data_IF_585342539656
#
_entry.id   IF_585342539656
#
_cell.length_a   1.000
_cell.length_b   1.000
_cell.length_c   1.000
_cell.angle_alpha   90.00
_cell.angle_beta   90.00
_cell.angle_gamma   90.00
#
_symmetry.space_group_name_H-M   'P 1'
#
loop_
_entity.id
_entity.type
_entity.pdbx_description
1 polymer ?
#
# COMPACT_ATOMS: atom_id res chain seq x y z
N UNK A 1 -14.88 10.28 -6.97
CA UNK A 1 -15.39 10.92 -5.54
C UNK A 1 -16.27 10.27 -4.86
N UNK A 2 -16.64 10.16 -3.57
CA UNK A 2 -17.68 9.34 -3.01
C UNK A 2 -18.39 9.82 -1.58
N UNK A 3 -19.37 9.78 -1.57
CA UNK A 3 -20.75 10.32 -0.91
C UNK A 3 -20.05 10.10 0.64
N UNK A 4 -19.78 8.84 1.22
CA UNK A 4 -19.36 8.29 2.12
C UNK A 4 -18.56 7.31 2.48
N UNK A 5 -17.48 7.61 3.55
CA UNK A 5 -16.40 6.66 3.98
C UNK A 5 -17.28 5.84 4.82
N UNK A 6 -16.37 4.00 4.58
CA UNK A 6 -16.28 3.49 5.52
C UNK A 6 -16.07 3.53 6.90
N UNK A 7 -16.72 3.00 8.01
CA UNK A 7 -16.75 3.28 9.23
C UNK A 7 -14.95 3.03 9.51
N UNK A 8 -14.69 1.89 9.55
CA UNK A 8 -13.40 1.90 9.48
C UNK A 8 -12.23 2.56 8.69
N UNK A 9 -12.64 3.75 8.46
CA UNK A 9 -11.57 4.78 7.69
C UNK A 9 -10.90 5.31 8.79
N UNK A 10 -9.17 5.67 8.94
CA UNK A 10 -8.41 6.26 9.65
C UNK A 10 -8.53 7.83 9.24
N UNK A 11 -8.57 8.30 10.51
CA UNK A 11 -8.25 10.03 9.90
C UNK A 11 -6.98 10.22 10.64
N UNK A 12 -6.52 11.08 9.77
CA UNK A 12 -5.18 11.93 10.36
C UNK A 12 -5.45 13.50 9.88
N UNK A 13 -4.53 14.54 10.94
CA UNK A 13 -4.84 15.68 10.58
C UNK A 13 -3.54 16.57 10.14
N UNK A 14 -3.38 17.07 9.17
CA UNK A 14 -2.25 17.70 8.82
C UNK A 14 -2.23 19.77 8.66
N UNK A 15 -1.74 20.12 9.26
CA UNK A 15 -1.65 21.41 8.69
C UNK A 15 -3.00 22.15 9.17
N UNK A 16 -4.10 21.31 10.14
CA UNK A 16 -5.48 21.83 10.35
C UNK A 16 -6.46 20.98 9.35
N UNK A 17 -5.68 20.34 8.40
CA UNK A 17 -6.80 19.85 7.21
C UNK A 17 -6.69 18.21 7.97
N UNK A 18 -7.86 17.40 7.55
CA UNK A 18 -8.25 16.27 8.05
C UNK A 18 -8.13 15.43 6.67
N UNK A 19 -7.39 15.34 6.83
CA UNK A 19 -7.05 13.26 5.68
C UNK A 19 -7.55 12.18 6.23
N UNK A 20 -8.26 11.40 5.34
CA UNK A 20 -9.30 10.57 5.51
C UNK A 20 -8.30 8.98 4.88
N UNK A 21 -7.81 7.94 5.41
CA UNK A 21 -7.35 6.96 4.87
C UNK A 21 -8.27 5.32 4.58
N UNK A 22 -8.61 4.98 3.73
CA UNK A 22 -9.43 3.70 3.78
C UNK A 22 -9.02 2.99 3.05
N UNK A 23 -8.90 1.13 2.82
CA UNK A 23 -8.36 0.91 1.45
C UNK A 23 -7.30 1.01 0.83
N UNK A 24 -6.49 1.77 1.60
CA UNK A 24 -5.17 1.95 0.78
C UNK A 24 -5.35 3.38 -0.08
N UNK A 25 -6.43 4.34 -0.23
CA UNK A 25 -6.93 5.50 -0.84
C UNK A 25 -6.64 6.57 0.41
N UNK A 26 -6.07 7.26 -0.06
CA UNK A 26 -6.34 9.14 0.82
C UNK A 26 -7.53 9.46 0.53
N UNK A 27 -8.06 10.00 0.98
CA UNK A 27 -9.45 11.15 0.99
C UNK A 27 -9.27 12.46 1.84
N UNK A 28 -9.92 13.50 0.82
CA UNK A 28 -10.10 14.99 1.41
C UNK A 28 -11.68 15.08 0.88
N UNK A 29 -12.46 15.94 2.16
CA UNK A 29 -13.29 16.43 2.39
C UNK A 29 -13.94 17.78 1.13
N UNK A 30 -14.26 17.24 0.08
CA UNK A 30 -15.07 18.63 -0.85
C UNK A 30 -16.35 18.75 -0.50
N UNK A 31 -17.12 19.46 0.53
CA UNK A 31 -18.32 19.35 0.47
C UNK A 31 -19.01 18.15 1.17
N UNK A 32 -20.35 18.27 0.52
CA UNK A 32 -20.55 16.72 1.43
C UNK A 32 -20.11 15.19 1.17
N UNK A 33 -18.89 15.23 -0.10
CA UNK A 33 -18.55 14.35 -0.40
C UNK A 33 -16.80 14.12 -0.38
N UNK A 34 -16.07 12.90 -0.56
CA UNK A 34 -15.14 12.69 -0.71
C UNK A 34 -14.50 12.62 -1.92
N UNK A 35 -13.22 13.36 -2.08
CA UNK A 35 -12.53 12.97 -3.34
C UNK A 35 -11.12 11.68 -2.59
N UNK A 36 -10.94 11.27 -3.59
CA UNK A 36 -9.76 10.48 -3.47
C UNK A 36 -8.08 11.35 -3.84
N UNK A 37 -7.45 11.52 -3.61
CA UNK A 37 -6.13 12.35 -3.83
C UNK A 37 -4.61 11.70 -3.21
N UNK A 38 -3.88 12.52 -3.47
CA UNK A 38 -2.72 12.04 -3.10
C UNK A 38 -2.28 12.56 -1.55
N UNK A 39 -1.62 11.93 -0.51
CA UNK A 39 -1.54 12.76 0.26
C UNK A 39 -0.60 13.92 0.23
N UNK A 40 -0.60 14.69 1.17
CA UNK A 40 0.96 16.32 0.89
C UNK A 40 1.87 14.99 1.38
N UNK A 41 2.71 15.52 0.77
CA UNK A 41 4.43 15.66 1.59
C UNK A 41 4.28 16.28 2.59
N UNK A 42 4.81 15.32 3.68
CA UNK A 42 5.21 15.94 5.03
C UNK A 42 4.21 14.96 6.20
N UNK A 43 2.91 14.94 5.06
CA UNK A 43 1.85 14.00 6.24
C UNK A 43 2.42 13.09 7.21
N UNK A 44 2.50 13.15 8.29
CA UNK A 44 2.48 12.09 8.90
C UNK A 44 1.22 10.80 9.51
N UNK A 45 1.65 10.02 9.36
CA UNK A 45 0.99 9.24 9.78
C UNK A 45 1.50 8.09 11.10
N UNK A 46 0.93 7.41 11.73
CA UNK A 46 1.71 6.63 12.95
C UNK A 46 0.50 4.92 12.54
N UNK A 47 0.73 4.59 11.18
CA UNK A 47 0.28 3.14 10.60
C UNK A 47 0.91 3.36 8.98
N UNK A 48 1.66 2.30 8.52
CA UNK A 48 1.57 1.56 7.31
C UNK A 48 0.32 1.64 6.40
N UNK A 49 0.47 1.99 5.01
CA UNK A 49 -1.13 1.16 3.99
C UNK A 49 -0.83 -0.77 4.62
N UNK A 50 -1.40 -1.45 4.83
CA UNK A 50 -1.76 -2.72 5.03
C UNK A 50 -0.96 -3.73 3.67
N UNK A 51 -0.24 -3.11 2.78
CA UNK A 51 0.22 -3.64 1.78
C UNK A 51 1.96 -2.83 1.29
N UNK A 52 2.37 -2.44 1.77
CA UNK A 52 3.06 -1.48 1.54
C UNK A 52 4.48 -2.27 1.10
N UNK A 53 5.37 -2.05 0.15
CA UNK A 53 6.75 -2.58 -0.34
C UNK A 53 7.83 -1.83 0.56
N UNK A 54 8.74 -2.66 0.65
CA UNK A 54 9.94 -1.61 1.33
C UNK A 54 10.83 -1.51 0.33
N UNK A 55 11.54 -0.28 0.01
CA UNK A 55 12.44 0.20 -0.85
C UNK A 55 13.28 0.67 -0.30
N UNK A 56 14.62 0.05 -0.67
CA UNK A 56 15.98 0.53 0.05
C UNK A 56 16.60 1.57 -0.87
N UNK A 57 16.76 2.66 -0.21
CA UNK A 57 17.83 3.64 -1.28
C UNK A 57 18.83 4.10 -0.51
N UNK A 58 20.01 4.14 -0.55
CA UNK A 58 21.12 4.37 0.04
C UNK A 58 21.36 4.01 1.58
N UNK A 59 21.10 2.46 1.30
CA UNK A 59 20.66 1.63 2.60
C UNK A 59 19.51 2.09 3.91
N UNK A 60 18.95 3.51 3.81
CA UNK A 60 17.59 3.91 4.01
C UNK A 60 16.22 3.16 4.00
N UNK A 61 15.62 2.50 4.44
CA UNK A 61 14.20 1.44 4.24
C UNK A 61 12.97 2.56 4.05
N UNK A 62 12.30 2.68 3.04
CA UNK A 62 11.50 3.49 2.23
C UNK A 62 9.99 2.69 2.51
N UNK A 63 9.01 2.88 2.41
CA UNK A 63 7.59 2.19 2.73
C UNK A 63 6.72 3.04 1.51
N UNK A 64 6.44 1.65 -0.18
CA UNK A 64 5.74 2.46 -0.71
C UNK A 64 4.55 1.37 -0.81
N UNK A 65 3.58 2.43 -1.54
CA UNK A 65 1.88 1.79 -1.18
C UNK A 65 1.33 2.89 -2.18
N UNK A 66 0.23 2.40 -3.27
CA UNK A 66 -0.12 2.85 -4.33
C UNK A 66 0.49 4.76 -4.52
N UNK A 67 1.51 4.40 -5.54
CA UNK A 67 2.60 5.21 -5.73
C UNK A 67 3.05 6.36 -4.31
N UNK A 68 2.38 6.26 -3.22
CA UNK A 68 2.98 6.76 -2.10
C UNK A 68 4.20 6.19 -1.32
N UNK A 69 4.94 7.19 -1.03
CA UNK A 69 6.69 6.76 -0.24
C UNK A 69 6.04 7.46 1.21
N UNK A 70 6.66 6.52 1.84
CA UNK A 70 6.87 7.60 3.76
C UNK A 70 7.91 6.23 4.04
N UNK A 71 8.96 7.53 4.76
CA UNK A 71 9.67 7.53 5.38
C UNK A 71 9.68 7.09 6.85
N UNK A 72 10.28 6.14 7.65
CA UNK A 72 10.21 6.20 8.86
C UNK A 72 10.65 7.49 9.43
N UNK A 73 10.11 7.81 11.17
CA UNK A 73 10.60 9.00 11.31
C UNK A 73 10.58 8.34 12.80
N UNK A 74 10.71 7.20 13.35
CA UNK A 74 10.63 6.66 14.29
C UNK A 74 9.60 6.78 15.36
N UNK A 75 8.56 7.59 15.50
CA UNK A 75 7.37 7.77 15.91
C UNK A 75 6.30 7.22 14.90
N UNK A 76 6.79 7.16 13.89
CA UNK A 76 5.67 7.05 12.60
C UNK A 76 6.66 6.98 11.42
N UNK A 77 5.65 7.33 10.61
CA UNK A 77 5.82 7.47 8.73
C UNK A 77 5.52 8.72 8.52
N UNK A 78 6.10 9.20 7.71
CA UNK A 78 5.70 10.71 7.03
C UNK A 78 5.67 10.23 5.44
N UNK A 79 4.52 11.14 4.56
CA UNK A 79 4.71 10.85 3.24
C UNK A 79 5.77 11.67 2.95
N UNK A 80 6.60 11.20 1.91
CA UNK A 80 7.69 11.83 1.55
C UNK A 80 7.85 11.86 -0.10
N UNK A 81 8.26 12.37 -0.97
CA UNK A 81 8.78 12.70 -2.39
C UNK A 81 9.23 11.04 -2.89
N UNK A 82 8.74 10.73 -3.94
CA UNK A 82 9.76 9.74 -4.68
C UNK A 82 11.57 10.18 -4.49
N UNK A 83 12.27 8.65 -4.00
CA UNK A 83 13.20 9.01 -4.09
C UNK A 83 13.80 9.41 -5.37
N UNK A 84 14.83 10.26 -5.41
CA UNK A 84 15.33 10.44 -6.68
C UNK A 84 16.26 9.04 -7.43
N UNK A 85 16.88 8.88 -6.65
CA UNK A 85 17.34 7.69 -6.87
C UNK A 85 16.71 6.33 -6.71
N UNK A 86 15.39 5.96 -6.08
CA UNK A 86 14.47 5.49 -6.69
C UNK A 86 14.02 5.04 -7.78
N UNK A 87 13.83 6.07 -8.96
CA UNK A 87 13.60 6.10 -10.06
C UNK A 87 14.58 5.73 -11.03
N UNK A 88 16.03 5.31 -10.27
CA UNK A 88 16.95 5.04 -12.07
C UNK A 88 17.20 3.30 -11.20
N UNK A 89 16.45 2.56 -12.14
CA UNK A 89 16.95 0.98 -12.65
C UNK A 89 18.17 0.29 -11.84
N UNK A 90 16.83 -0.30 -10.69
CA UNK A 90 16.74 -1.57 -10.50
C UNK A 90 15.28 -1.88 -10.47
N UNK A 91 15.60 -3.22 -11.22
CA UNK A 91 13.91 -3.30 -11.22
C UNK A 91 13.74 -3.64 -9.90
N UNK A 92 12.51 -3.18 -9.53
CA UNK A 92 11.81 -3.64 -8.12
C UNK A 92 11.98 -5.27 -7.78
N UNK A 93 12.92 -5.56 -6.48
CA UNK A 93 12.79 -6.81 -6.29
C UNK A 93 11.98 -7.73 -6.86
N UNK A 94 11.73 -8.69 -7.48
CA UNK A 94 10.90 -10.02 -8.48
C UNK A 94 9.98 -9.80 -7.67
N UNK A 95 9.95 -9.59 -6.33
CA UNK A 95 9.06 -10.29 -5.60
C UNK A 95 7.64 -8.98 -5.46
N UNK A 96 7.79 -8.33 -6.44
CA UNK A 96 6.83 -6.61 -6.23
C UNK A 96 5.60 -7.30 -7.32
N UNK A 97 4.65 -7.97 -7.10
CA UNK A 97 3.24 -7.71 -7.96
C UNK A 97 3.03 -6.11 -8.75
N UNK A 98 3.20 -6.16 -9.92
CA UNK A 98 2.36 -5.32 -10.64
C UNK A 98 1.65 -5.72 -11.21
N UNK A 99 0.11 -4.72 -10.85
CA UNK A 99 -1.23 -4.94 -10.54
C UNK A 99 -1.67 -3.95 -11.93
N UNK A 100 -2.32 -4.94 -13.13
CA UNK A 100 -2.73 -3.93 -13.79
C UNK A 100 -3.78 -3.64 -14.21
N UNK A 101 -4.67 -2.63 -14.15
CA UNK A 101 -6.34 -2.59 -14.46
C UNK A 101 -6.75 -2.91 -15.59
N UNK A 102 -7.75 -4.25 -15.86
CA UNK A 102 -8.26 -4.76 -17.23
C UNK A 102 -9.51 -4.15 -17.97
N UNK A 103 -10.09 -3.63 -17.25
CA UNK A 103 -11.80 -3.07 -17.44
C UNK A 103 -11.80 -1.86 -16.77
N UNK A 104 -11.07 -0.80 -17.07
CA UNK A 104 -10.88 0.62 -16.59
C UNK A 104 -11.04 1.11 -14.96
N UNK A 105 -10.81 -0.02 -13.97
CA UNK A 105 -10.70 -0.25 -13.02
C UNK A 105 -10.37 1.57 -12.38
N UNK A 106 -11.00 2.50 -11.40
CA UNK A 106 -10.82 3.46 -11.07
C UNK A 106 -9.49 3.41 -9.95
N UNK A 107 -8.68 4.14 -9.71
CA UNK A 107 -7.66 4.39 -8.88
C UNK A 107 -8.48 4.11 -7.24
N UNK A 108 -9.68 4.45 -7.20
CA UNK A 108 -10.24 4.35 -6.05
C UNK A 108 -10.53 2.31 -5.56
N UNK A 109 -11.18 1.46 -6.94
CA UNK A 109 -11.53 0.53 -6.85
C UNK A 109 -10.27 -0.23 -6.90
N UNK A 110 -9.51 -0.07 -7.73
CA UNK A 110 -7.68 -0.62 -7.49
C UNK A 110 -7.21 -0.78 -6.24
N UNK A 111 -7.59 0.41 -5.12
CA UNK A 111 -6.74 0.26 -3.87
C UNK A 111 -7.62 -0.50 -2.67
N UNK A 112 -8.92 -0.39 -2.81
CA UNK A 112 -9.64 -1.38 -2.27
C UNK A 112 -9.60 -2.61 -2.66
N UNK A 113 -9.55 -3.07 -4.17
CA UNK A 113 -9.51 -4.49 -4.75
C UNK A 113 -7.92 -5.15 -4.00
N UNK A 114 -7.00 -4.23 -4.02
CA UNK A 114 -5.67 -4.60 -3.25
C UNK A 114 -5.57 -4.45 -2.28
N UNK A 115 -6.18 -4.09 -1.54
CA UNK A 115 -6.70 -4.17 -0.05
C UNK A 115 -7.18 -5.50 0.29
N UNK A 116 -8.37 -5.61 -0.36
CA UNK A 116 -9.69 -6.80 -0.13
C UNK A 116 -8.49 -7.99 -0.76
N UNK A 117 -7.61 -8.09 -1.37
CA UNK A 117 -7.36 -9.12 -2.12
C UNK A 117 -6.07 -9.39 -1.14
N UNK A 118 -5.54 -8.45 -0.52
CA UNK A 118 -4.23 -8.08 0.31
C UNK A 118 -4.93 -9.52 1.61
N UNK A 119 -5.81 -8.62 2.18
CA UNK A 119 -6.36 -9.45 3.66
C UNK A 119 -6.68 -10.81 3.23
N UNK A 120 -7.43 -11.19 2.25
CA UNK A 120 -7.17 -12.29 1.78
C UNK A 120 -6.32 -13.54 1.32
N UNK A 121 -5.35 -12.94 0.83
CA UNK A 121 -4.18 -13.97 0.86
C UNK A 121 -3.44 -14.13 1.85
N UNK A 122 -3.31 -13.01 3.01
CA UNK A 122 -2.88 -13.17 4.36
C UNK A 122 -3.57 -14.36 4.67
N UNK A 123 -5.07 -14.29 4.80
CA UNK A 123 -5.78 -15.01 5.55
C UNK A 123 -5.78 -16.70 5.02
N UNK A 124 -5.40 -17.17 3.63
CA UNK A 124 -5.12 -17.86 3.23
C UNK A 124 -4.00 -18.32 4.11
N UNK A 125 -2.57 -17.55 3.89
CA UNK A 125 -1.29 -18.18 3.92
C UNK A 125 -0.81 -17.99 5.36
N UNK A 126 -1.63 -17.19 5.75
CA UNK A 126 -0.65 -17.16 7.45
C UNK A 126 0.69 -16.18 7.13
N UNK A 127 1.09 -15.28 5.63
CA UNK A 127 1.92 -14.56 5.36
C UNK A 127 1.63 -13.13 5.35
N UNK A 128 2.35 -12.16 6.02
CA UNK A 128 2.16 -10.96 6.06
C UNK A 128 3.23 -10.20 5.64
N UNK A 129 3.12 -9.65 4.63
CA UNK A 129 4.51 -8.84 3.82
C UNK A 129 4.56 -7.64 4.67
N UNK A 130 3.65 -7.07 5.58
CA UNK A 130 3.81 -5.67 5.86
C UNK A 130 4.33 -5.96 7.60
N UNK A 131 4.58 -7.18 8.02
CA UNK A 131 5.84 -7.52 8.92
C UNK A 131 7.11 -6.93 8.77
N UNK A 132 7.55 -6.44 9.50
CA UNK A 132 9.47 -6.49 9.34
C UNK A 132 10.02 -7.70 9.68
N UNK A 133 10.97 -8.01 8.30
CA UNK A 133 11.46 -9.57 8.75
C UNK A 133 12.03 -9.23 10.25
N UNK A 134 11.35 -10.43 11.14
CA UNK A 134 11.80 -10.79 12.44
C UNK A 134 12.89 -10.99 12.25
N UNK A 135 14.24 -11.10 13.31
CA UNK A 135 15.30 -11.61 12.75
C UNK A 135 15.56 -12.77 12.99
N UNK A 136 14.69 -13.91 12.78
CA UNK A 136 14.75 -15.41 12.85
C UNK A 136 13.89 -15.43 11.65
N UNK A 137 14.31 -16.17 10.37
CA UNK A 137 14.06 -16.68 9.42
C UNK A 137 12.71 -17.35 9.59
N UNK A 138 11.50 -17.01 9.46
CA UNK A 138 9.98 -17.89 9.45
C UNK A 138 9.94 -18.61 8.09
N UNK A 139 10.70 -18.65 7.30
CA UNK A 139 10.39 -18.72 5.88
C UNK A 139 11.30 -19.50 5.33
N UNK A 140 12.39 -20.18 5.97
CA UNK A 140 14.14 -20.12 4.76
C UNK A 140 14.14 -20.45 3.56
N UNK A 141 12.78 -21.23 2.94
CA UNK A 141 12.41 -21.86 1.84
C UNK A 141 11.93 -20.75 1.19
N UNK A 142 11.58 -19.60 1.35
CA UNK A 142 10.30 -18.91 0.85
C UNK A 142 8.99 -18.76 -0.02
N UNK A 143 8.87 -20.10 1.16
CA UNK A 143 7.41 -20.83 -0.05
C UNK A 143 5.93 -19.88 0.93
N UNK A 144 6.14 -19.52 2.02
CA UNK A 144 4.93 -18.65 2.20
C UNK A 144 5.00 -17.33 1.67
N UNK A 145 6.17 -17.14 1.12
CA UNK A 145 5.72 -15.37 -0.13
C UNK A 145 5.10 -15.94 -0.89
N UNK A 146 5.88 -17.07 -1.40
CA UNK A 146 5.44 -17.39 -2.92
C UNK A 146 3.94 -17.75 -2.88
N UNK A 147 3.19 -18.87 -1.95
CA UNK A 147 1.64 -18.62 -1.68
C UNK A 147 1.17 -17.60 -1.52
N UNK A 148 1.69 -16.34 -0.84
CA UNK A 148 0.59 -15.35 -0.51
C UNK A 148 1.45 -14.36 -1.77
N UNK A 149 1.77 -14.41 -2.87
CA UNK A 149 1.79 -13.91 -4.15
C UNK A 149 0.74 -14.90 -5.02
N UNK A 150 0.88 -15.85 -4.96
CA UNK A 150 0.13 -16.45 -6.00
C UNK A 150 -1.58 -16.39 -5.49
N UNK A 151 -1.85 -16.23 -4.09
CA UNK A 151 -2.89 -16.04 -3.72
C UNK A 151 -3.33 -14.53 -4.05
N UNK A 152 -2.84 -13.70 -3.85
CA UNK A 152 -2.85 -12.37 -4.14
C UNK A 152 -3.19 -12.05 -5.66
N UNK A 153 -2.35 -12.41 -6.30
CA UNK A 153 -2.48 -12.86 -7.68
C UNK A 153 -3.71 -13.28 -8.19
N UNK A 154 -4.06 -14.35 -7.73
CA UNK A 154 -5.54 -15.61 -7.99
C UNK A 154 -6.55 -14.29 -7.59
N UNK A 155 -7.02 -13.37 -6.41
CA UNK A 155 -7.73 -12.80 -5.95
C UNK A 155 -7.82 -11.56 -6.85
N UNK A 156 -6.67 -10.82 -7.38
CA UNK A 156 -6.62 -9.88 -8.43
C UNK A 156 -7.27 -10.25 -9.79
N UNK A 157 -6.66 -11.60 -10.14
CA UNK A 157 -6.81 -11.67 -11.27
C UNK A 157 -8.38 -11.97 -11.75
N UNK A 158 -9.54 -12.61 -10.28
CA UNK A 158 -10.03 -12.73 -10.56
C UNK A 158 -11.39 -11.28 -10.40
N UNK A 159 -10.85 -10.39 -10.06
CA UNK A 159 -11.05 -8.98 -10.14
C UNK A 159 -10.80 -8.06 -11.43
N UNK A 160 -10.54 -9.04 -12.27
CA UNK A 160 -9.81 -7.87 -13.93
C UNK A 160 -8.35 -7.31 -13.66
N UNK A 161 -7.77 -7.91 -13.16
CA UNK A 161 -6.59 -6.99 -13.18
C UNK A 161 -5.38 -7.79 -13.92
N UNK A 162 -4.50 -7.56 -14.07
CA UNK A 162 -3.20 -8.43 -14.45
C UNK A 162 -1.90 -7.99 -13.69
N UNK A 163 -1.80 -9.36 -13.13
CA UNK A 163 -0.37 -9.11 -12.27
C UNK A 163 0.65 -10.04 -13.03
N UNK A 164 2.24 -9.30 -12.89
CA UNK A 164 2.89 -9.58 -13.42
C UNK A 164 4.22 -9.46 -12.42
#
# INVERSE_FOLDING_TARGET
MVRSLPREHRTVIHGGTRYYFHGGAWYHRQGPRFAVIAPPFGLFVPFLPPYYATVWVGGMPYYYANDIYYANRGDGYVVVEPPKDAVSQTPPPADQLFIYPRNNQSEQQQATDRYECHKWAVNQTGFDPTQPPVAVSEDPSGQKRADYQRAMGACLDGRGYTVK
#
